data_IF_056134706350
#
_entry.id   IF_056134706350
#
_cell.length_a   1.000
_cell.length_b   1.000
_cell.length_c   1.000
_cell.angle_alpha   90.00
_cell.angle_beta   90.00
_cell.angle_gamma   90.00
#
_symmetry.space_group_name_H-M   'P 1'
#
loop_
_entity.id
_entity.type
_entity.pdbx_description
1 polymer ?
#
# COMPACT_ATOMS: atom_id res chain seq x y z
N UNK A 1 38.76 3.68 5.98
CA UNK A 1 38.71 2.40 5.02
C UNK A 1 38.25 1.20 5.52
N UNK A 2 36.44 1.70 6.15
CA UNK A 2 35.59 0.75 6.98
C UNK A 2 34.77 -0.21 6.02
N UNK A 3 35.00 -1.21 5.84
CA UNK A 3 34.36 -1.59 4.95
C UNK A 3 32.88 -2.46 5.36
N UNK A 4 31.82 -2.03 4.59
CA UNK A 4 30.87 -2.35 4.63
C UNK A 4 29.82 -3.47 4.79
N UNK A 5 29.43 -4.08 5.71
CA UNK A 5 29.00 -5.50 5.96
C UNK A 5 27.41 -5.07 5.61
N UNK A 6 27.44 -5.97 4.32
CA UNK A 6 26.03 -5.65 3.49
C UNK A 6 25.57 -7.18 4.00
N UNK A 7 24.60 -7.13 5.45
CA UNK A 7 24.12 -8.95 5.95
C UNK A 7 23.15 -9.08 4.61
N UNK A 8 23.33 -9.85 3.74
CA UNK A 8 22.86 -10.65 2.71
C UNK A 8 22.02 -12.29 3.38
N UNK A 9 20.33 -12.23 3.27
CA UNK A 9 20.06 -13.36 3.18
C UNK A 9 19.77 -13.85 1.88
N UNK A 10 19.83 -14.69 1.91
CA UNK A 10 19.78 -15.48 0.25
C UNK A 10 18.32 -15.51 -0.52
N UNK A 11 17.66 -15.27 -1.43
CA UNK A 11 17.20 -15.79 -1.80
C UNK A 11 16.71 -14.89 -3.41
N UNK A 12 16.35 -15.63 -4.60
CA UNK A 12 16.20 -15.14 -6.15
C UNK A 12 15.42 -13.63 -6.31
N UNK A 13 15.38 -13.06 -5.69
CA UNK A 13 14.16 -12.35 -5.78
C UNK A 13 14.93 -10.92 -5.10
N UNK A 14 15.74 -10.81 -4.68
CA UNK A 14 16.84 -9.58 -4.98
C UNK A 14 16.82 -9.51 -6.30
N UNK A 15 16.70 -8.33 -7.11
CA UNK A 15 17.07 -7.89 -8.40
C UNK A 15 18.81 -8.12 -8.21
N UNK A 16 18.97 -9.05 -9.32
CA UNK A 16 20.14 -8.39 -9.81
C UNK A 16 20.35 -7.10 -9.84
N UNK A 17 21.75 -6.29 -9.27
CA UNK A 17 22.14 -5.10 -8.90
C UNK A 17 21.98 -5.04 -11.14
N UNK A 18 20.88 -4.23 -10.88
CA UNK A 18 20.17 -3.92 -12.28
C UNK A 18 18.58 -4.24 -12.33
N UNK A 19 17.73 -5.17 -11.70
CA UNK A 19 16.86 -5.33 -12.06
C UNK A 19 15.40 -4.66 -11.25
N UNK A 20 14.49 -3.27 -11.92
CA UNK A 20 14.25 -1.89 -11.07
C UNK A 20 13.12 -2.62 -10.54
N UNK A 21 12.49 -2.20 -9.56
CA UNK A 21 11.16 -2.72 -8.94
C UNK A 21 9.91 -2.55 -9.63
N UNK A 22 9.01 -3.72 -9.32
CA UNK A 22 7.63 -3.72 -10.01
C UNK A 22 6.67 -3.49 -9.58
N UNK A 23 5.60 -2.97 -10.22
CA UNK A 23 4.41 -2.62 -9.50
C UNK A 23 3.20 -3.42 -9.97
N UNK A 24 2.89 -3.66 -8.47
CA UNK A 24 1.55 -4.95 -8.52
C UNK A 24 0.88 -4.18 -8.11
N UNK A 25 -0.66 -4.66 -9.09
CA UNK A 25 -2.01 -3.73 -8.62
C UNK A 25 -2.97 -4.39 -8.66
N UNK A 26 -3.78 -4.86 -7.92
CA UNK A 26 -4.96 -5.24 -7.25
C UNK A 26 -6.34 -4.35 -7.93
N UNK A 27 -7.18 -5.10 -9.12
CA UNK A 27 -8.31 -4.79 -9.49
C UNK A 27 -9.15 -5.60 -9.23
N UNK A 28 -10.66 -4.67 -9.25
CA UNK A 28 -12.04 -5.34 -9.22
C UNK A 28 -12.25 -5.80 -10.79
N UNK A 29 -12.49 -6.90 -10.98
CA UNK A 29 -12.93 -7.31 -12.42
C UNK A 29 -14.12 -7.33 -12.57
N UNK A 30 -14.80 -7.43 -13.49
CA UNK A 30 -16.23 -6.44 -14.26
C UNK A 30 -17.26 -7.72 -14.50
N UNK A 31 -16.56 -9.02 -13.93
CA UNK A 31 -17.43 -10.13 -14.25
C UNK A 31 -17.64 -10.04 -12.22
N UNK A 32 -19.45 -10.45 -12.26
CA UNK A 32 -19.59 -10.67 -10.81
C UNK A 32 -19.46 -11.97 -10.62
N UNK A 33 -19.13 -12.60 -9.70
CA UNK A 33 -19.52 -14.38 -9.36
C UNK A 33 -20.90 -14.13 -8.20
N UNK A 34 -21.43 -14.82 -8.44
CA UNK A 34 -23.00 -15.18 -7.56
C UNK A 34 -22.37 -16.11 -6.34
N UNK A 35 -21.87 -15.00 -4.93
CA UNK A 35 -22.42 -15.53 -4.08
C UNK A 35 -22.99 -16.44 -3.26
N UNK A 36 -22.64 -17.37 -2.36
CA UNK A 36 -23.59 -17.99 -0.96
C UNK A 36 -24.92 -16.80 -0.44
N UNK A 37 -25.42 -17.30 -0.34
CA UNK A 37 -26.99 -16.82 0.26
C UNK A 37 -27.35 -15.07 -0.40
N UNK A 38 -27.05 -15.22 -1.47
CA UNK A 38 -27.47 -13.28 -2.23
C UNK A 38 -26.09 -12.10 -1.84
N UNK A 39 -25.36 -12.42 -1.41
CA UNK A 39 -24.27 -11.38 -1.03
C UNK A 39 -23.51 -11.50 -2.69
N UNK A 40 -23.27 -10.18 -3.08
CA UNK A 40 -22.63 -9.89 -4.06
C UNK A 40 -20.83 -10.22 -4.21
N UNK A 41 -20.43 -11.23 -4.72
CA UNK A 41 -18.82 -10.89 -4.46
C UNK A 41 -18.20 -10.75 -5.87
N UNK A 42 -16.90 -10.12 -5.40
CA UNK A 42 -16.50 -9.22 -6.59
C UNK A 42 -15.01 -9.79 -7.11
N UNK A 43 -14.75 -10.49 -7.76
CA UNK A 43 -13.28 -11.02 -8.81
C UNK A 43 -12.50 -10.54 -8.82
N UNK A 44 -11.70 -10.72 -8.13
CA UNK A 44 -10.14 -9.47 -8.01
C UNK A 44 -9.01 -10.09 -8.70
N UNK A 45 -8.35 -9.10 -9.68
CA UNK A 45 -7.39 -9.49 -10.55
C UNK A 45 -5.79 -8.93 -9.94
N UNK A 46 -4.81 -9.64 -10.02
CA UNK A 46 -3.71 -8.78 -9.61
C UNK A 46 -2.82 -8.92 -11.00
N UNK A 47 -2.22 -7.68 -11.45
CA UNK A 47 -1.59 -7.41 -12.50
C UNK A 47 -0.37 -6.71 -12.32
N UNK A 48 1.10 -7.05 -13.10
CA UNK A 48 2.10 -6.41 -12.11
C UNK A 48 2.71 -5.57 -13.74
N UNK A 49 3.48 -4.62 -13.37
CA UNK A 49 3.98 -3.49 -14.16
C UNK A 49 5.61 -3.34 -13.84
N UNK A 50 6.36 -3.86 -14.93
CA UNK A 50 7.67 -3.61 -15.59
C UNK A 50 7.78 -2.13 -15.85
N UNK A 51 8.20 -1.24 -15.33
CA UNK A 51 8.06 0.12 -15.92
C UNK A 51 9.28 0.36 -16.81
N UNK A 52 10.50 -0.75 -16.23
CA UNK A 52 12.07 -0.12 -16.65
C UNK A 52 12.08 -1.24 -18.22
N UNK A 53 11.03 -2.15 -18.00
CA UNK A 53 11.05 -2.94 -19.59
C UNK A 53 9.77 -2.47 -20.59
N UNK A 54 8.82 -1.82 -19.88
CA UNK A 54 7.59 -1.23 -20.37
C UNK A 54 6.67 -2.04 -20.66
N UNK A 55 6.72 -3.00 -19.66
CA UNK A 55 5.97 -4.14 -19.54
C UNK A 55 5.00 -4.34 -18.59
N UNK A 56 3.72 -5.02 -19.34
CA UNK A 56 2.80 -5.55 -18.32
C UNK A 56 2.60 -6.59 -18.24
N UNK A 57 2.62 -7.75 -17.13
CA UNK A 57 1.94 -8.96 -17.42
C UNK A 57 0.35 -8.88 -16.42
N UNK A 58 -0.90 -9.10 -17.12
CA UNK A 58 -1.95 -8.96 -16.76
C UNK A 58 -2.84 -10.39 -15.85
N UNK A 59 -2.91 -10.65 -15.01
CA UNK A 59 -3.50 -11.42 -14.65
C UNK A 59 -2.40 -12.68 -14.02
N UNK A 60 -1.02 -11.64 -13.54
CA UNK A 60 0.35 -12.38 -12.94
C UNK A 60 0.30 -13.62 -11.45
N UNK A 61 -1.26 -13.20 -10.91
CA UNK A 61 -1.64 -13.99 -10.30
C UNK A 61 -3.00 -14.72 -10.16
N UNK A 62 -2.77 -16.14 -9.46
CA UNK A 62 -4.28 -16.83 -9.49
C UNK A 62 -5.74 -15.30 -8.78
N UNK A 63 -6.52 -15.34 -9.56
CA UNK A 63 -8.17 -14.14 -9.18
C UNK A 63 -8.07 -14.69 -7.91
N UNK A 64 -8.91 -13.69 -6.97
CA UNK A 64 -9.69 -14.00 -5.75
C UNK A 64 -10.77 -13.23 -5.61
N UNK A 65 -11.91 -14.44 -4.78
CA UNK A 65 -13.21 -14.24 -5.07
C UNK A 65 -13.22 -13.19 -3.38
N UNK A 66 -14.09 -12.71 -3.53
CA UNK A 66 -14.35 -11.48 -2.46
C UNK A 66 -15.63 -10.52 -2.14
N UNK A 67 -15.63 -10.98 -0.99
CA UNK A 67 -17.20 -10.24 -0.70
C UNK A 67 -17.25 -8.97 -0.28
N UNK A 68 -15.96 -8.02 0.24
CA UNK A 68 -16.23 -6.97 0.58
C UNK A 68 -14.54 -6.24 0.01
N UNK A 69 -15.12 -4.30 -0.21
CA UNK A 69 -13.98 -3.90 -1.21
C UNK A 69 -12.92 -3.40 -0.59
N UNK A 70 -12.41 -3.77 0.50
CA UNK A 70 -11.49 -2.68 1.52
C UNK A 70 -10.51 -3.44 1.98
N UNK A 71 -9.29 -3.78 1.49
CA UNK A 71 -7.97 -4.44 1.61
C UNK A 71 -6.36 -3.74 1.47
N UNK A 72 -5.96 -3.91 2.28
CA UNK A 72 -4.41 -3.76 1.59
C UNK A 72 -3.34 -4.74 0.83
N UNK A 73 -2.94 -4.42 0.09
CA UNK A 73 -1.98 -5.39 -0.57
C UNK A 73 -0.68 -4.90 0.34
N UNK A 74 0.42 -5.69 0.83
CA UNK A 74 1.80 -5.38 1.19
C UNK A 74 2.89 -6.59 0.66
N UNK A 75 3.58 -5.63 0.34
CA UNK A 75 5.19 -6.89 -0.06
C UNK A 75 5.90 -7.12 1.25
N UNK A 76 6.26 -7.99 1.43
CA UNK A 76 6.91 -8.64 2.33
C UNK A 76 8.08 -10.01 2.02
N UNK A 77 8.92 -9.38 1.41
CA UNK A 77 10.39 -10.46 1.40
C UNK A 77 9.42 -10.73 0.08
N UNK A 78 9.66 -12.21 -0.31
CA UNK A 78 9.24 -13.00 -1.59
C UNK A 78 7.65 -12.98 -1.45
N UNK A 79 6.75 -12.31 -0.63
CA UNK A 79 5.77 -12.63 -0.41
C UNK A 79 4.68 -11.38 -0.55
N UNK A 80 3.66 -11.79 -1.61
CA UNK A 80 2.87 -10.95 -1.26
C UNK A 80 1.37 -11.07 -0.43
N UNK A 81 0.85 -10.04 0.59
CA UNK A 81 -0.36 -9.97 1.35
C UNK A 81 -1.19 -9.49 0.96
N UNK A 82 -2.28 -9.54 1.42
CA UNK A 82 -3.89 -9.26 1.63
C UNK A 82 -3.92 -9.47 2.54
N UNK A 83 -4.71 -8.13 3.43
CA UNK A 83 -5.31 -8.28 5.14
C UNK A 83 -6.02 -7.15 4.75
N UNK A 84 -7.03 -7.02 6.11
CA UNK A 84 -8.20 -6.72 6.17
C UNK A 84 -9.31 -7.13 5.65
N UNK A 85 -10.35 -6.14 5.38
CA UNK A 85 -11.62 -6.50 4.94
C UNK A 85 -12.60 -7.34 5.28
N UNK A 86 -12.29 -8.04 6.42
CA UNK A 86 -13.49 -8.83 7.58
C UNK A 86 -13.47 -8.23 8.63
N UNK A 87 -14.55 -7.36 8.84
CA UNK A 87 -15.45 -6.90 10.36
C UNK A 87 -15.20 -7.91 11.01
N UNK A 88 -15.37 -7.32 12.45
CA UNK A 88 -16.05 -7.92 13.42
C UNK A 88 -17.31 -8.96 13.26
N UNK A 89 -18.19 -8.05 12.57
CA UNK A 89 -19.84 -8.51 12.37
C UNK A 89 -19.87 -9.43 11.23
N UNK A 90 -18.44 -9.94 10.10
CA UNK A 90 -18.43 -10.84 9.04
C UNK A 90 -17.57 -11.96 9.92
N UNK A 91 -16.84 -11.87 11.08
CA UNK A 91 -16.65 -12.76 12.07
C UNK A 91 -17.48 -13.35 12.42
N UNK A 92 -18.32 -13.20 13.44
CA UNK A 92 -19.39 -12.99 14.28
C UNK A 92 -20.84 -14.01 13.65
N UNK A 93 -20.74 -13.11 12.78
CA UNK A 93 -22.32 -14.03 12.42
C UNK A 93 -22.12 -15.04 11.71
N UNK A 94 -21.84 -15.81 12.78
CA UNK A 94 -21.70 -17.81 12.42
C UNK A 94 -20.14 -18.03 11.98
N UNK A 95 -19.71 -19.49 12.26
CA UNK A 95 -18.51 -19.63 11.13
C UNK A 95 -19.85 -20.12 10.10
N UNK A 96 -19.82 -18.99 9.57
CA UNK A 96 -19.59 -19.31 7.82
C UNK A 96 -18.81 -21.00 6.98
N UNK A 97 -19.20 -21.67 6.74
CA UNK A 97 -18.02 -23.25 6.68
C UNK A 97 -17.48 -22.62 5.72
N UNK A 98 -16.75 -21.73 5.69
CA UNK A 98 -15.78 -21.66 4.53
C UNK A 98 -14.58 -22.55 4.42
N UNK A 99 -14.66 -23.96 4.88
CA UNK A 99 -14.17 -24.70 4.31
C UNK A 99 -14.84 -25.69 3.54
N UNK A 100 -16.20 -25.40 4.02
CA UNK A 100 -17.40 -25.81 3.06
C UNK A 100 -17.69 -25.42 1.68
N UNK A 101 -17.60 -23.69 1.37
CA UNK A 101 -16.93 -23.25 -0.13
C UNK A 101 -16.15 -23.22 -0.94
N UNK A 102 -14.78 -23.43 0.35
CA UNK A 102 -14.08 -24.42 -0.41
C UNK A 102 -14.11 -25.82 -1.35
N UNK A 103 -14.98 -26.44 -0.55
CA UNK A 103 -14.61 -28.03 -0.92
C UNK A 103 -16.35 -28.27 -1.62
N UNK A 104 -16.91 -27.19 -1.95
CA UNK A 104 -18.35 -26.80 -2.63
C UNK A 104 -18.15 -25.37 -4.09
N UNK A 105 -16.44 -25.24 -4.46
CA UNK A 105 -16.23 -25.00 -5.77
C UNK A 105 -15.53 -26.00 -6.27
N UNK A 106 -15.98 -26.53 -7.15
CA UNK A 106 -15.42 -27.84 -7.72
C UNK A 106 -15.47 -27.15 -9.37
N UNK A 107 -14.95 -25.83 -9.47
CA UNK A 107 -15.37 -25.30 -11.12
C UNK A 107 -14.08 -23.84 -11.06
N UNK A 108 -13.26 -24.47 -11.28
CA UNK A 108 -12.09 -23.36 -11.57
C UNK A 108 -10.76 -22.84 -10.19
N UNK A 109 -9.75 -22.47 -11.16
CA UNK A 109 -8.71 -22.54 -10.11
C UNK A 109 -9.05 -20.41 -8.92
N UNK A 110 -10.20 -20.57 -9.04
CA UNK A 110 -10.25 -19.41 -7.87
C UNK A 110 -10.89 -19.39 -6.50
N UNK A 111 -9.92 -19.01 -5.59
CA UNK A 111 -10.27 -18.95 -3.87
C UNK A 111 -10.30 -17.68 -3.36
N UNK A 112 -11.25 -18.14 -2.82
CA UNK A 112 -11.87 -17.15 -1.89
C UNK A 112 -10.88 -16.34 -0.70
N UNK A 113 -11.46 -15.09 -0.19
CA UNK A 113 -10.44 -13.92 0.29
C UNK A 113 -11.10 -14.11 1.53
N UNK A 114 -10.56 -14.57 2.51
CA UNK A 114 -10.89 -14.50 4.25
C UNK A 114 -10.20 -13.94 5.01
N UNK A 115 -9.77 -12.38 4.57
CA UNK A 115 -9.56 -11.34 5.82
C UNK A 115 -7.94 -11.17 5.43
N UNK A 116 -7.31 -12.71 5.51
CA UNK A 116 -5.71 -12.71 5.17
C UNK A 116 -5.18 -13.75 4.33
N UNK A 117 -4.76 -13.31 3.17
CA UNK A 117 -4.08 -14.11 2.31
C UNK A 117 -2.42 -13.96 1.79
N UNK A 118 -1.50 -15.05 1.40
CA UNK A 118 -0.61 -14.68 1.28
C UNK A 118 -0.05 -15.40 -0.06
N UNK A 119 0.35 -15.10 -0.69
CA UNK A 119 1.11 -15.83 -2.11
C UNK A 119 2.66 -15.34 -2.38
N UNK A 120 2.97 -16.94 -2.77
CA UNK A 120 4.46 -16.78 -3.31
C UNK A 120 5.33 -16.11 -4.48
N UNK A 121 5.22 -14.83 -4.37
CA UNK A 121 5.58 -13.98 -5.83
C UNK A 121 6.68 -14.86 -6.41
N UNK A 122 7.98 -15.53 -5.77
CA UNK A 122 8.51 -16.58 -6.33
C UNK A 122 8.41 -17.55 -7.47
N UNK A 123 7.18 -18.03 -7.13
CA UNK A 123 6.60 -19.39 -7.61
C UNK A 123 6.13 -19.33 -9.11
N UNK A 124 6.74 -19.77 -9.91
CA UNK A 124 5.90 -20.06 -11.12
C UNK A 124 4.64 -20.66 -11.50
N UNK A 125 4.45 -20.96 -10.54
CA UNK A 125 2.72 -22.14 -9.93
C UNK A 125 2.14 -21.34 -8.82
N UNK A 126 2.38 -20.12 -8.59
CA UNK A 126 1.86 -19.70 -6.93
C UNK A 126 0.72 -19.55 -6.63
N UNK A 127 0.18 -19.71 -5.62
CA UNK A 127 -1.47 -20.27 -5.08
C UNK A 127 -1.46 -19.49 -3.81
N UNK A 128 -2.39 -18.70 -3.99
CA UNK A 128 -2.59 -18.13 -2.63
C UNK A 128 -3.33 -19.13 -1.70
N UNK A 129 -2.17 -18.88 -0.34
CA UNK A 129 -1.99 -19.42 1.16
C UNK A 129 -3.02 -18.70 1.74
N UNK A 130 -3.97 -19.10 2.79
CA UNK A 130 -4.31 -18.37 3.76
C UNK A 130 -3.24 -17.88 4.70
N UNK A 131 -3.70 -16.46 5.39
CA UNK A 131 -2.75 -15.78 6.63
C UNK A 131 -3.29 -15.42 7.48
N UNK A 132 -3.02 -14.91 9.03
CA UNK A 132 -3.75 -14.76 9.89
C UNK A 132 -4.30 -13.74 9.64
N UNK A 133 -5.35 -13.29 10.54
CA UNK A 133 -6.57 -12.05 9.88
C UNK A 133 -6.29 -11.35 11.26
N UNK A 134 -6.33 -9.98 11.30
CA UNK A 134 -6.83 -8.97 12.10
C UNK A 134 -7.67 -8.60 12.84
N UNK A 135 -8.12 -9.18 14.02
CA UNK A 135 -10.04 -8.96 14.16
C UNK A 135 -10.22 -7.98 15.12
N UNK A 136 -9.20 -7.50 15.58
CA UNK A 136 -9.24 -6.16 16.32
C UNK A 136 -9.50 -4.84 15.03
N UNK A 137 -9.94 -5.27 14.24
CA UNK A 137 -10.27 -4.11 12.95
C UNK A 137 -11.43 -4.04 12.96
N UNK A 138 -12.02 -3.22 13.85
CA UNK A 138 -13.89 -3.04 13.19
C UNK A 138 -13.78 -2.30 12.20
N UNK A 139 -12.83 -1.25 11.50
CA UNK A 139 -13.06 -0.38 10.65
C UNK A 139 -12.50 -1.28 9.11
N UNK A 140 -12.95 -1.05 8.22
CA UNK A 140 -12.81 -1.33 6.79
C UNK A 140 -11.14 -0.94 6.33
N UNK A 141 -10.77 -0.02 7.11
CA UNK A 141 -9.53 0.99 6.68
C UNK A 141 -8.91 1.08 7.43
N UNK A 142 -8.27 -0.32 8.02
CA UNK A 142 -7.28 0.19 8.87
C UNK A 142 -5.45 0.37 8.16
N UNK A 143 -4.46 1.25 9.11
CA UNK A 143 -3.16 1.56 8.49
C UNK A 143 -2.43 0.10 8.95
N UNK A 144 -2.02 -0.44 7.44
CA UNK A 144 -1.14 -1.58 7.65
C UNK A 144 0.06 -0.94 7.14
N UNK A 145 1.48 -1.69 7.43
CA UNK A 145 2.62 -1.46 7.14
C UNK A 145 3.64 -3.04 6.77
N UNK A 146 4.11 -3.19 5.84
CA UNK A 146 5.48 -4.13 6.13
C UNK A 146 6.72 -3.52 6.36
N UNK A 147 7.21 -3.79 7.52
CA UNK A 147 8.25 -3.23 8.12
C UNK A 147 9.46 -4.30 8.99
N UNK A 148 10.34 -4.13 8.81
CA UNK A 148 11.67 -5.19 9.44
C UNK A 148 11.08 -6.53 9.76
N UNK A 149 10.38 -6.91 8.42
CA UNK A 149 9.97 -8.79 8.69
C UNK A 149 8.69 -8.90 9.06
N UNK A 150 7.84 -7.84 9.30
CA UNK A 150 6.82 -8.06 10.01
C UNK A 150 5.90 -7.35 9.34
N UNK A 151 4.43 -7.28 9.73
CA UNK A 151 3.15 -6.99 9.24
C UNK A 151 2.31 -6.12 10.31
N UNK A 152 2.84 -5.06 10.60
CA UNK A 152 2.43 -3.66 11.64
C UNK A 152 0.26 -3.44 11.07
N UNK A 153 -0.10 -3.50 12.21
CA UNK A 153 -1.96 -2.57 12.13
C UNK A 153 -1.68 -1.69 12.85
N UNK A 154 -2.31 -0.57 12.41
CA UNK A 154 -2.13 0.46 13.74
C UNK A 154 -3.65 1.20 13.97
N UNK A 155 -4.88 0.52 13.32
CA UNK A 155 -5.92 0.60 13.21
C UNK A 155 -6.51 1.66 12.43
N UNK A 156 -7.29 2.26 12.26
CA UNK A 156 -7.84 4.11 12.00
C UNK A 156 -8.97 4.50 12.76
N UNK A 157 -10.33 4.17 13.25
CA UNK A 157 -10.73 4.90 13.96
C UNK A 157 -10.43 5.44 15.54
N UNK A 158 -9.73 4.10 15.88
CA UNK A 158 -8.80 3.91 17.08
C UNK A 158 -7.34 3.56 16.49
N UNK A 159 -6.27 3.78 17.41
CA UNK A 159 -5.34 3.49 17.65
C UNK A 159 -5.28 2.22 18.15
N UNK A 160 -4.80 1.11 17.29
CA UNK A 160 -4.77 -0.18 18.30
C UNK A 160 -4.00 -0.80 17.23
N UNK A 161 -2.12 -1.08 18.14
CA UNK A 161 -1.12 -1.20 17.29
C UNK A 161 -1.45 -3.13 17.16
N UNK A 162 -0.91 -3.97 16.21
CA UNK A 162 -1.34 -5.20 16.44
C UNK A 162 0.31 -5.45 15.18
N UNK A 163 0.51 -6.68 15.60
CA UNK A 163 1.69 -7.21 14.68
C UNK A 163 1.90 -8.21 14.16
N UNK A 164 2.07 -9.32 12.98
CA UNK A 164 2.08 -10.21 12.46
C UNK A 164 3.79 -10.25 12.08
N UNK A 165 3.93 -11.66 12.67
CA UNK A 165 5.45 -12.09 12.60
C UNK A 165 5.36 -13.21 11.97
N UNK A 166 5.56 -13.29 10.43
CA UNK A 166 5.42 -14.67 9.75
C UNK A 166 6.23 -15.53 10.38
N UNK A 167 7.51 -15.42 10.55
CA UNK A 167 8.56 -16.90 11.10
C UNK A 167 7.72 -16.98 12.17
N UNK A 168 7.27 -16.24 13.52
CA UNK A 168 6.52 -17.09 14.32
C UNK A 168 5.66 -17.15 14.13
N UNK A 169 4.70 -17.73 13.10
CA UNK A 169 3.35 -18.23 12.66
C UNK A 169 4.02 -19.44 12.05
N UNK A 170 5.24 -20.20 12.19
CA UNK A 170 5.19 -21.67 11.81
C UNK A 170 5.39 -22.43 13.76
N UNK A 171 3.69 -23.08 13.41
CA UNK A 171 3.84 -23.12 14.85
C UNK A 171 2.60 -23.39 15.74
N UNK A 172 2.01 -21.66 15.84
CA UNK A 172 1.47 -21.14 17.34
C UNK A 172 0.02 -20.74 16.22
N UNK A 173 -1.10 -21.70 16.93
CA UNK A 173 -2.52 -20.89 16.92
C UNK A 173 -3.02 -19.42 16.32
N UNK A 174 -2.29 -18.44 17.42
CA UNK A 174 -2.30 -17.33 16.59
C UNK A 174 -0.86 -16.36 17.05
N UNK A 175 -0.39 -16.48 15.41
CA UNK A 175 0.63 -15.23 15.19
C UNK A 175 0.45 -13.73 15.34
N UNK A 176 -0.30 -12.95 15.87
CA UNK A 176 -1.07 -11.82 15.88
C UNK A 176 -1.08 -11.26 16.97
N UNK A 177 -0.19 -10.57 17.51
CA UNK A 177 -0.33 -9.96 19.05
C UNK A 177 -0.46 -8.54 18.62
N UNK A 178 -1.14 -7.86 20.26
CA UNK A 178 -1.49 -6.83 20.43
C UNK A 178 -0.45 -6.21 21.02
N UNK A 179 -0.03 -4.76 20.63
CA UNK A 179 1.05 -4.20 21.56
C UNK A 179 0.72 -2.87 22.14
N UNK A 180 1.31 -2.61 22.79
CA UNK A 180 1.40 -2.04 24.13
C UNK A 180 1.37 -0.47 23.42
N UNK A 181 0.26 0.25 23.85
CA UNK A 181 0.00 1.67 23.45
C UNK A 181 0.50 2.60 24.80
N UNK A 182 1.00 3.76 24.38
CA UNK A 182 1.25 4.67 25.50
C UNK A 182 -0.60 4.95 26.34
N UNK A 183 -0.18 5.67 27.33
CA UNK A 183 -1.40 5.84 28.08
C UNK A 183 -2.11 7.51 27.75
N UNK A 184 -1.53 8.46 26.75
CA UNK A 184 -1.69 9.18 26.68
C UNK A 184 -1.86 9.48 24.64
N UNK A 185 -1.36 8.19 24.17
CA UNK A 185 -2.36 7.57 22.76
C UNK A 185 -3.35 7.11 22.92
N UNK A 186 -3.70 6.44 24.30
CA UNK A 186 -5.20 6.27 23.94
C UNK A 186 -6.37 6.83 23.25
N UNK A 187 -7.17 6.33 22.71
CA UNK A 187 -8.39 6.83 21.95
C UNK A 187 -8.11 7.96 21.33
N UNK A 188 -6.78 8.00 20.43
CA UNK A 188 -6.25 8.80 18.83
C UNK A 188 -6.68 8.27 18.06
N UNK A 189 -6.94 8.85 17.07
CA UNK A 189 -7.18 7.87 15.79
C UNK A 189 -5.98 8.20 14.48
N UNK A 190 -5.83 7.47 13.41
CA UNK A 190 -5.03 7.20 12.84
C UNK A 190 -4.84 7.54 11.60
N UNK A 191 -4.37 8.45 10.99
CA UNK A 191 -4.85 8.81 9.58
C UNK A 191 -3.82 7.96 8.19
N UNK A 192 -4.41 7.04 7.61
CA UNK A 192 -3.61 6.23 6.61
C UNK A 192 -3.61 7.05 5.56
N UNK A 193 -2.05 6.92 4.62
CA UNK A 193 -1.45 5.71 5.04
C UNK A 193 -0.21 5.97 6.18
N UNK A 194 -0.10 5.14 6.47
CA UNK A 194 1.36 5.15 7.51
C UNK A 194 2.51 5.02 6.51
N UNK A 195 3.49 5.40 7.20
CA UNK A 195 4.91 5.39 6.19
C UNK A 195 6.00 4.29 6.68
N UNK A 196 6.43 3.40 6.35
CA UNK A 196 7.59 2.78 6.80
C UNK A 196 9.38 3.66 6.67
N UNK A 197 9.91 4.18 7.34
CA UNK A 197 11.58 4.84 6.92
C UNK A 197 12.14 3.87 7.66
N UNK A 198 12.67 3.25 6.60
CA UNK A 198 13.80 2.04 6.93
C UNK A 198 14.94 2.82 7.13
N UNK A 199 15.46 3.68 6.62
CA UNK A 199 16.94 4.34 7.65
C UNK A 199 16.39 5.13 8.38
N UNK A 200 15.72 5.21 9.31
CA UNK A 200 15.65 5.70 10.64
C UNK A 200 15.14 4.38 11.40
N UNK A 201 15.26 3.15 11.04
CA UNK A 201 14.37 2.24 11.98
C UNK A 201 12.91 2.76 12.32
N UNK A 202 12.10 3.15 11.88
CA UNK A 202 10.78 3.36 12.39
C UNK A 202 9.76 3.59 10.86
N UNK A 203 8.78 3.71 11.94
CA UNK A 203 7.46 4.12 10.98
C UNK A 203 6.70 5.13 11.34
N UNK A 204 6.52 6.15 10.71
CA UNK A 204 5.79 7.49 11.13
C UNK A 204 3.92 7.30 10.67
N UNK A 205 3.29 7.97 12.23
CA UNK A 205 1.86 7.62 12.33
C UNK A 205 1.68 9.08 12.47
N UNK A 206 0.76 10.08 11.83
CA UNK A 206 -0.04 10.87 12.22
C UNK A 206 -0.90 10.50 13.08
N UNK A 207 -1.37 11.03 13.90
CA UNK A 207 -2.43 10.58 15.12
C UNK A 207 -3.10 12.47 14.59
N UNK A 208 -4.46 12.21 15.15
CA UNK A 208 -5.64 12.63 15.74
C UNK A 208 -6.50 12.48 16.86
N UNK A 209 -6.93 13.62 17.35
CA UNK A 209 -8.11 13.14 18.46
C UNK A 209 -7.95 12.34 20.00
N UNK A 210 -9.00 11.86 20.34
CA UNK A 210 -8.48 11.59 22.05
C UNK A 210 -7.41 12.43 22.54
N UNK A 211 -6.68 12.46 23.52
CA UNK A 211 -6.20 13.28 24.63
C UNK A 211 -4.85 14.57 23.82
N UNK A 212 -5.51 14.24 22.57
CA UNK A 212 -4.04 15.64 21.67
C UNK A 212 -4.87 16.99 21.48
N UNK A 213 -4.84 17.49 21.72
CA UNK A 213 -4.90 19.30 21.23
C UNK A 213 -5.00 19.01 20.14
N UNK A 214 -4.51 18.68 19.26
CA UNK A 214 -4.41 19.08 17.75
C UNK A 214 -3.59 17.40 16.94
N UNK A 215 -3.95 17.58 15.72
CA UNK A 215 -3.08 16.24 15.09
C UNK A 215 -1.21 16.47 14.98
N UNK A 216 -0.96 15.73 15.04
CA UNK A 216 0.48 15.43 15.33
C UNK A 216 1.28 13.91 14.89
N UNK A 217 2.62 14.47 14.63
CA UNK A 217 3.35 13.24 13.73
C UNK A 217 4.06 12.64 14.75
N UNK A 218 3.80 11.38 14.58
CA UNK A 218 5.00 10.28 15.81
C UNK A 218 5.53 9.66 15.02
N UNK A 219 6.45 8.68 15.57
CA UNK A 219 7.40 7.75 15.09
C UNK A 219 7.03 6.51 16.28
N UNK A 220 6.66 5.53 15.64
CA UNK A 220 6.94 4.29 16.29
C UNK A 220 8.15 3.32 15.87
N UNK A 221 8.99 3.26 16.76
CA UNK A 221 10.34 2.63 16.56
C UNK A 221 10.33 1.28 17.19
N UNK A 222 10.06 0.21 16.09
CA UNK A 222 9.58 -1.55 16.65
C UNK A 222 11.05 -2.26 17.33
N UNK A 223 10.97 -2.77 18.34
CA UNK A 223 12.03 -3.53 19.22
C UNK A 223 11.96 -4.73 18.26
N UNK A 224 12.92 -5.82 18.79
CA UNK A 224 12.96 -7.28 18.25
C UNK A 224 11.62 -7.93 18.10
N UNK A 225 10.84 -7.77 19.66
CA UNK A 225 9.90 -8.47 19.91
C UNK A 225 8.23 -7.80 19.64
N UNK A 226 8.57 -6.56 18.92
CA UNK A 226 7.80 -5.43 18.36
C UNK A 226 6.75 -4.66 19.14
N UNK A 227 7.45 -4.72 20.58
CA UNK A 227 6.29 -3.40 21.37
C UNK A 227 6.85 -1.97 21.10
N UNK A 228 8.02 -2.11 20.96
CA UNK A 228 8.80 -0.73 20.44
C UNK A 228 8.24 0.98 21.43
N UNK A 229 8.74 1.85 20.64
CA UNK A 229 8.57 2.84 21.09
C UNK A 229 7.99 3.64 20.53
N UNK A 230 7.11 4.84 21.28
CA UNK A 230 6.37 6.06 20.75
C UNK A 230 7.67 7.39 20.85
N UNK A 231 7.71 7.69 19.95
CA UNK A 231 8.65 9.06 19.90
C UNK A 231 7.43 10.39 18.94
N UNK A 232 7.21 11.45 19.62
CA UNK A 232 6.49 12.75 19.04
C UNK A 232 7.37 13.35 18.05
N UNK A 233 6.96 13.56 16.94
CA UNK A 233 8.15 13.94 15.72
C UNK A 233 7.92 16.07 15.95
N UNK A 234 6.44 15.85 15.26
CA UNK A 234 6.38 17.24 15.20
C UNK A 234 4.67 17.04 15.93
N UNK A 235 4.99 18.64 16.47
CA UNK A 235 3.59 19.02 16.67
C UNK A 235 2.48 19.26 15.91
N UNK A 236 1.53 20.14 16.30
CA UNK A 236 0.69 20.73 15.36
C UNK A 236 0.90 20.08 13.47
N UNK A 237 0.66 18.82 13.06
CA UNK A 237 0.99 18.63 12.44
C UNK A 237 -0.31 17.95 11.51
N UNK A 238 -0.99 19.53 10.71
CA UNK A 238 -2.50 19.00 10.54
C UNK A 238 -2.62 18.82 9.27
N UNK A 239 -1.38 18.67 8.50
CA UNK A 239 -2.02 17.99 7.18
C UNK A 239 -1.14 16.66 6.93
N UNK A 240 -2.19 16.09 6.11
CA UNK A 240 -2.15 14.74 5.49
C UNK A 240 -3.09 14.08 4.40
N UNK A 241 -2.16 13.39 3.65
CA UNK A 241 -3.11 12.97 2.25
C UNK A 241 -2.80 11.65 2.30
N UNK A 242 -3.87 11.31 1.42
CA UNK A 242 -3.73 9.61 0.86
C UNK A 242 -2.45 9.09 0.38
N UNK A 243 -2.11 9.95 -0.90
CA UNK A 243 -1.48 9.71 -1.28
C UNK A 243 0.25 10.37 -1.04
N UNK A 244 1.39 9.64 -0.35
CA UNK A 244 2.01 10.43 0.06
C UNK A 244 3.55 9.36 0.17
N UNK A 245 4.47 9.66 0.08
CA UNK A 245 6.09 8.62 -0.19
C UNK A 245 6.79 9.52 0.88
N UNK A 246 8.11 8.36 1.78
CA UNK A 246 8.88 8.98 2.19
C UNK A 246 10.07 9.13 1.48
N UNK A 247 11.10 10.16 1.45
CA UNK A 247 12.73 9.79 0.67
C UNK A 247 13.10 10.56 1.46
N UNK A 248 14.46 10.48 1.93
CA UNK A 248 15.58 10.69 2.93
C UNK A 248 14.71 11.61 3.90
N UNK A 249 14.23 11.69 4.91
CA UNK A 249 13.82 12.35 6.03
C UNK A 249 12.29 13.08 5.57
N UNK A 250 12.54 13.27 3.89
CA UNK A 250 11.38 14.26 3.15
C UNK A 250 9.82 13.60 3.17
N UNK A 251 8.58 13.81 3.51
CA UNK A 251 7.47 13.46 2.97
C UNK A 251 7.27 14.47 1.91
N UNK A 252 6.69 13.62 1.22
CA UNK A 252 6.28 13.99 -0.10
C UNK A 252 4.41 13.87 -0.51
N UNK A 253 3.79 15.17 -0.54
CA UNK A 253 2.50 14.41 -0.25
C UNK A 253 1.87 14.78 -2.33
N UNK A 254 0.96 14.38 -2.50
CA UNK A 254 0.44 14.81 -3.39
C UNK A 254 -0.89 15.05 -3.14
N UNK A 255 -1.55 16.44 -3.41
CA UNK A 255 -2.88 16.92 -3.11
C UNK A 255 -3.26 17.67 -4.21
N UNK A 256 -4.47 17.16 -4.67
CA UNK A 256 -5.46 17.83 -5.79
C UNK A 256 -6.02 19.19 -4.92
N UNK A 257 -6.10 19.62 -3.94
CA UNK A 257 -6.15 20.61 -3.59
C UNK A 257 -5.55 21.93 -3.61
N UNK A 258 -4.59 22.32 -3.77
CA UNK A 258 -3.24 23.00 -4.05
C UNK A 258 -2.84 23.20 -5.63
N UNK A 259 -2.73 24.24 -6.05
CA UNK A 259 -1.82 24.86 -7.41
C UNK A 259 -1.00 23.80 -7.64
N UNK A 260 -0.03 23.68 -6.61
CA UNK A 260 1.37 23.17 -6.60
C UNK A 260 1.36 21.33 -6.82
N UNK A 261 0.19 21.14 -6.45
CA UNK A 261 -0.23 19.45 -6.63
C UNK A 261 0.96 19.05 -5.52
N UNK A 262 2.09 18.95 -5.51
CA UNK A 262 2.87 18.31 -4.44
C UNK A 262 3.48 19.40 -3.47
N UNK A 263 3.87 18.82 -2.36
CA UNK A 263 3.70 19.37 -0.95
C UNK A 263 5.11 18.53 -0.64
N UNK A 264 6.59 19.01 0.10
CA UNK A 264 7.41 18.50 0.32
C UNK A 264 7.60 19.20 2.07
N UNK A 265 7.62 18.00 3.01
CA UNK A 265 7.88 18.89 4.50
C UNK A 265 9.40 18.26 4.64
N UNK A 266 10.12 18.35 5.44
CA UNK A 266 11.34 18.00 6.22
C UNK A 266 11.34 18.02 7.49
N UNK A 267 11.22 16.74 7.69
CA UNK A 267 10.96 16.19 9.43
C UNK A 267 11.43 16.99 10.19
N UNK A 268 13.27 16.32 10.13
CA UNK A 268 13.96 16.86 11.22
C UNK A 268 13.95 18.45 11.38
N UNK A 269 14.18 19.36 9.95
CA UNK A 269 13.97 20.74 9.59
C UNK A 269 12.41 21.22 10.28
N UNK A 270 11.90 20.47 10.25
CA UNK A 270 10.34 20.92 10.52
C UNK A 270 9.41 21.83 9.82
N UNK A 271 10.27 22.37 8.29
CA UNK A 271 9.75 22.50 7.43
C UNK A 271 9.02 22.44 6.34
N UNK A 272 8.20 23.37 5.60
CA UNK A 272 7.78 23.00 4.28
C UNK A 272 8.98 23.84 3.55
N UNK A 273 9.29 22.84 2.06
CA UNK A 273 10.22 22.86 1.15
C UNK A 273 9.62 23.58 -0.10
N UNK A 274 10.30 24.44 -0.59
CA UNK A 274 9.55 25.08 -2.10
C UNK A 274 10.39 23.66 -2.99
N UNK A 275 9.05 23.86 -3.67
CA UNK A 275 8.74 22.97 -4.71
C UNK A 275 8.24 23.71 -5.71
N UNK A 276 9.30 23.22 -6.90
CA UNK A 276 9.03 23.32 -8.58
C UNK A 276 9.18 22.13 -9.02
N UNK A 277 8.55 22.35 -10.86
CA UNK A 277 9.02 21.13 -12.19
C UNK A 277 9.56 21.71 -12.37
N UNK A 278 10.93 21.25 -13.08
CA UNK A 278 11.53 21.85 -13.94
C UNK A 278 12.15 21.27 -14.98
N UNK A 279 10.97 20.33 -15.98
CA UNK A 279 10.86 20.03 -17.25
C UNK A 279 9.04 19.01 -16.64
N UNK A 280 9.03 18.82 -18.35
CA UNK A 280 7.27 18.15 -18.98
C UNK A 280 7.50 16.93 -19.01
N UNK A 281 6.65 15.66 -18.61
CA UNK A 281 6.33 14.11 -19.08
C UNK A 281 6.19 14.78 -20.88
N UNK A 282 6.04 13.87 -21.24
CA UNK A 282 5.88 13.72 -23.14
C UNK A 282 4.89 13.95 -23.10
N UNK A 283 4.30 15.04 -24.27
CA UNK A 283 2.86 15.17 -24.06
C UNK A 283 2.50 16.41 -24.03
N UNK A 284 3.77 17.41 -23.17
CA UNK A 284 2.69 18.46 -22.45
C UNK A 284 1.83 18.43 -21.50
N UNK A 285 2.12 16.85 -20.48
CA UNK A 285 1.20 16.19 -19.96
C UNK A 285 0.87 17.06 -18.80
N UNK A 286 2.02 18.12 -17.74
CA UNK A 286 1.77 18.87 -16.64
C UNK A 286 1.03 19.55 -16.33
N UNK A 287 -0.01 19.96 -17.53
CA UNK A 287 -1.03 20.77 -17.43
C UNK A 287 -1.99 19.72 -16.72
N UNK A 288 -2.33 18.56 -17.06
CA UNK A 288 -3.48 17.13 -16.78
C UNK A 288 -2.71 16.55 -14.91
N UNK A 289 -1.42 16.38 -15.18
CA UNK A 289 -1.26 15.73 -13.99
C UNK A 289 -1.59 16.43 -12.85
N UNK A 290 -1.24 18.07 -13.15
CA UNK A 290 -1.87 19.02 -12.21
C UNK A 290 -2.93 19.22 -11.79
N UNK A 291 -3.78 18.20 -12.72
CA UNK A 291 -5.30 18.06 -12.23
C UNK A 291 -6.07 16.94 -12.33
N UNK A 292 -5.15 16.44 -12.21
CA UNK A 292 -5.37 14.40 -12.00
C UNK A 292 -5.59 14.10 -10.40
N UNK A 293 -5.99 13.27 -10.38
CA UNK A 293 -6.27 12.33 -9.22
C UNK A 293 -5.12 11.28 -9.09
N UNK A 294 -4.54 10.86 -7.85
CA UNK A 294 -3.32 10.05 -7.85
C UNK A 294 -3.76 9.42 -7.07
N UNK A 295 -4.10 7.63 -7.20
CA UNK A 295 -4.00 6.98 -6.26
C UNK A 295 -3.36 6.20 -5.22
N UNK A 296 -1.80 6.47 -6.01
CA UNK A 296 -0.71 6.04 -4.98
C UNK A 296 0.10 7.04 -5.51
N UNK A 297 1.57 7.37 -4.34
CA UNK A 297 2.33 8.04 -4.17
C UNK A 297 3.87 6.34 -4.02
N UNK A 298 4.60 6.47 -5.06
CA UNK A 298 5.70 5.28 -4.95
C UNK A 298 6.92 5.43 -5.17
N UNK A 299 7.34 4.97 -4.26
CA UNK A 299 9.33 5.17 -4.11
C UNK A 299 9.87 4.10 -5.05
N UNK A 300 10.35 4.35 -5.91
CA UNK A 300 11.02 3.21 -7.25
C UNK A 300 12.33 3.41 -6.49
N UNK A 301 13.31 3.82 -5.21
CA UNK A 301 14.71 4.02 -5.33
C UNK A 301 15.36 5.39 -5.93
N UNK A 302 16.75 5.49 -5.55
CA UNK A 302 17.48 5.83 -6.47
C UNK A 302 16.74 7.99 -6.59
N UNK A 303 16.26 8.19 -5.49
CA UNK A 303 15.17 9.28 -5.64
C UNK A 303 14.08 8.85 -6.59
N UNK A 304 13.73 8.60 -7.11
CA UNK A 304 12.51 7.92 -8.34
C UNK A 304 11.47 7.65 -7.53
N UNK A 305 10.49 8.86 -7.80
CA UNK A 305 9.15 8.86 -7.32
C UNK A 305 8.58 8.14 -8.18
N UNK A 306 7.10 7.90 -8.38
CA UNK A 306 6.09 7.48 -9.73
C UNK A 306 4.44 7.88 -8.71
N UNK A 307 3.83 8.34 -9.23
CA UNK A 307 2.58 8.54 -9.41
C UNK A 307 1.79 7.94 -9.59
N UNK A 308 0.57 6.73 -9.25
CA UNK A 308 0.30 5.74 -10.20
C UNK A 308 -1.53 6.52 -10.41
N UNK A 309 -2.18 6.13 -11.55
CA UNK A 309 -3.32 6.37 -11.06
C UNK A 309 -4.23 5.60 -12.20
N UNK A 310 -5.57 5.41 -12.14
CA UNK A 310 -6.34 4.56 -13.30
C UNK A 310 -7.12 5.73 -13.84
N UNK A 311 -8.26 5.33 -14.77
CA UNK A 311 -8.60 5.86 -14.94
C UNK A 311 -10.33 5.11 -16.46
N UNK A 312 -11.43 5.10 -16.20
CA UNK A 312 -12.18 4.47 -17.11
C UNK A 312 -11.79 5.08 -18.84
N UNK A 313 -12.06 3.70 -19.61
CA UNK A 313 -11.74 4.18 -20.92
C UNK A 313 -13.37 3.77 -20.92
N UNK A 314 -13.79 4.81 -21.87
CA UNK A 314 -15.34 4.72 -22.20
C UNK A 314 -15.47 4.97 -23.90
N UNK A 315 -15.48 3.22 -24.46
CA UNK A 315 -16.01 3.09 -25.36
C UNK A 315 -16.69 4.26 -25.75
N UNK A 316 -17.25 4.64 -27.26
CA UNK A 316 -18.48 5.29 -27.70
C UNK A 316 -18.56 4.76 -28.27
N UNK A 317 -20.56 4.38 -28.50
CA UNK A 317 -21.20 5.11 -27.58
C UNK A 317 -21.03 4.53 -25.88
N UNK A 318 -21.81 5.14 -24.91
CA UNK A 318 -21.56 5.02 -23.67
C UNK A 318 -22.17 3.23 -23.28
N UNK A 319 -21.12 2.93 -23.14
CA UNK A 319 -21.50 1.06 -22.68
C UNK A 319 -20.87 1.10 -21.44
N UNK A 320 -20.98 0.38 -20.31
CA UNK A 320 -20.19 0.39 -19.03
C UNK A 320 -18.62 0.30 -19.55
N UNK A 321 -17.82 0.95 -18.57
CA UNK A 321 -16.52 0.57 -19.15
C UNK A 321 -16.17 -0.80 -18.68
N UNK A 322 -16.03 -1.25 -19.83
CA UNK A 322 -15.44 -2.61 -19.56
C UNK A 322 -13.87 -3.09 -19.47
N UNK A 323 -13.25 -1.76 -19.50
CA UNK A 323 -11.56 -1.31 -19.48
C UNK A 323 -11.11 -0.37 -18.50
N UNK A 324 -9.87 0.03 -18.24
CA UNK A 324 -9.03 1.13 -17.27
C UNK A 324 -7.84 0.95 -18.51
N UNK A 325 -7.65 2.56 -18.36
CA UNK A 325 -6.11 3.10 -17.97
C UNK A 325 -5.75 2.93 -16.80
N UNK A 326 -4.65 2.23 -16.71
CA UNK A 326 -3.73 2.84 -15.62
C UNK A 326 -2.33 3.82 -16.04
N UNK A 327 -2.20 4.14 -15.14
CA UNK A 327 -1.24 5.22 -15.83
C UNK A 327 -0.15 5.75 -14.63
N UNK A 328 1.27 5.83 -14.94
CA UNK A 328 2.63 6.06 -14.18
C UNK A 328 3.12 7.07 -14.84
N UNK A 329 3.37 8.13 -13.69
CA UNK A 329 4.10 9.13 -13.98
C UNK A 329 5.60 9.25 -13.11
N UNK A 330 6.52 8.78 -13.84
CA UNK A 330 8.12 8.69 -12.95
C UNK A 330 8.58 9.85 -13.16
N UNK A 331 8.86 10.35 -11.86
CA UNK A 331 9.79 11.55 -11.88
C UNK A 331 10.64 11.57 -11.11
N UNK A 332 12.07 12.46 -10.89
CA UNK A 332 13.34 12.15 -10.34
C UNK A 332 13.27 13.70 -9.22
N UNK A 333 13.28 13.18 -8.35
CA UNK A 333 13.37 14.10 -6.56
C UNK A 333 15.14 14.57 -6.86
N UNK A 334 15.36 16.09 -7.05
CA UNK A 334 16.44 16.73 -6.94
C UNK A 334 16.58 17.55 -6.04
N UNK A 335 17.51 18.06 -5.18
CA UNK A 335 17.78 19.45 -4.08
C UNK A 335 19.05 20.22 -4.94
N UNK A 336 18.15 21.76 -4.75
CA UNK A 336 19.55 22.70 -4.99
C UNK A 336 20.04 22.99 -3.97
N UNK A 337 21.42 23.74 -3.97
CA UNK A 337 21.84 24.22 -2.86
C UNK A 337 21.24 25.49 -2.26
N UNK A 338 20.08 25.72 -2.76
CA UNK A 338 19.44 27.03 -1.64
C UNK A 338 18.55 25.68 -1.31
N UNK A 339 18.20 24.90 -0.96
CA UNK A 339 17.67 23.79 -0.46
C UNK A 339 16.10 23.74 -0.98
N UNK A 340 15.93 24.58 -2.53
CA UNK A 340 14.65 23.80 -3.44
C UNK A 340 14.51 22.46 -3.43
N UNK A 341 13.59 21.64 -3.88
CA UNK A 341 12.87 20.63 -4.19
C UNK A 341 12.60 21.00 -5.67
N UNK A 342 13.60 20.19 -6.48
CA UNK A 342 13.15 19.89 -7.84
C UNK A 342 12.56 18.80 -8.89
N UNK A 343 11.48 18.71 -9.07
CA UNK A 343 10.96 18.13 -9.71
C UNK A 343 11.54 17.71 -11.07
N UNK A 344 12.50 16.15 -11.75
CA UNK A 344 12.56 16.53 -12.98
C UNK A 344 11.45 14.96 -13.68
N UNK A 345 10.52 15.23 -14.75
CA UNK A 345 9.82 14.36 -15.07
C UNK A 345 10.55 13.72 -15.87
N UNK A 346 10.83 12.61 -15.94
CA UNK A 346 11.81 11.46 -16.65
C UNK A 346 10.59 10.39 -17.65
N UNK A 347 9.78 9.67 -17.31
CA UNK A 347 8.65 9.10 -18.44
C UNK A 347 7.23 9.10 -17.84
N UNK A 348 7.01 8.83 -18.84
CA UNK A 348 4.68 8.81 -18.04
C UNK A 348 4.69 7.23 -19.48
N UNK A 349 3.51 5.98 -18.08
CA UNK A 349 3.05 5.11 -19.26
C UNK A 349 1.81 4.99 -18.84
N UNK A 350 1.06 4.44 -20.10
CA UNK A 350 -0.12 3.87 -19.92
C UNK A 350 -0.71 2.51 -20.42
N UNK A 351 -1.02 1.67 -19.59
CA UNK A 351 -1.84 0.44 -19.89
C UNK A 351 -3.17 0.23 -19.73
N UNK A 352 -3.54 -0.67 -20.88
CA UNK A 352 -5.21 -0.66 -20.67
C UNK A 352 -5.48 -2.03 -20.07
N UNK A 353 -6.10 -2.20 -18.83
CA UNK A 353 -6.39 -3.41 -18.24
C UNK A 353 -8.24 -3.68 -18.71
N UNK A 354 -8.08 -4.14 -19.47
CA UNK A 354 -9.83 -4.68 -20.22
C UNK A 354 -10.16 -5.71 -18.80
N UNK A 355 -11.45 -5.89 -18.71
CA UNK A 355 -12.81 -6.44 -17.70
C UNK A 355 -11.92 -6.15 -16.32
N UNK A 356 -11.65 -4.79 -16.20
CA UNK A 356 -11.42 -4.39 -14.73
C UNK A 356 -12.39 -3.47 -14.75
N UNK A 357 -12.84 -2.95 -13.85
CA UNK A 357 -13.83 -1.70 -13.26
C UNK A 357 -13.31 -0.87 -12.24
N UNK A 358 -12.24 -1.11 -11.65
CA UNK A 358 -11.47 -0.27 -10.37
C UNK A 358 -9.90 -0.71 -10.37
N UNK A 359 -9.18 0.05 -10.10
CA UNK A 359 -7.98 -0.48 -9.14
C UNK A 359 -8.10 -0.12 -7.94
N UNK A 360 -8.37 -0.60 -7.11
CA UNK A 360 -8.10 -0.96 -5.53
C UNK A 360 -6.81 -0.47 -5.00
N UNK A 361 -5.68 -0.83 -5.41
CA UNK A 361 -4.43 -0.89 -4.86
C UNK A 361 -3.51 -0.72 -5.50
N UNK A 362 -2.04 -0.23 -5.00
CA UNK A 362 -1.06 -0.15 -6.02
C UNK A 362 0.61 -0.29 -4.79
N UNK A 363 1.18 -1.48 -4.84
CA UNK A 363 2.30 -1.61 -4.36
C UNK A 363 3.85 -1.52 -5.16
N UNK A 364 4.66 -0.99 -4.65
CA UNK A 364 5.85 -0.99 -5.47
C UNK A 364 6.92 -2.74 -4.56
N UNK A 365 6.69 -3.68 -5.26
CA UNK A 365 7.45 -4.55 -5.21
C UNK A 365 9.20 -5.03 -5.57
#
# INVERSE_FOLDING_TARGET
>A
MGIEIEQSSTSSWRGRQGEGKKIVMMAINTNTVSGPERRSCRLIDFHMVDLERNEISRCCFPSLIMIVATFHILSLDEFIYIVGGVTTYIAEERPFNFHGLQSQSPVSNQTLYFGGSRIDSSDEAAVWCPAPVFINDQALSSAYVSFLGKIYSFGCACLNLEVLDPAAAVGYPNPICPLSIPEDLVGCSVSAPVLPDPSKNRILVRLHGGQLSSPSLYAFTPDIDGNGTWTLLIRDFSFWARTLALVDDVIYFHSHKFPSLLRAFHIAEEKWLEVCWDSCFKGNVNFNVNRKHFDALLHLGGNILCFAAWTHIYPEPIVYPDSLSVEFYKFKVLQDPDGTIRFHACDSYSYELPENEIVLSFISA
#
